data_IF_938867792739
#
_entry.id   IF_938867792739
#
_cell.length_a   1.000
_cell.length_b   1.000
_cell.length_c   1.000
_cell.angle_alpha   90.00
_cell.angle_beta   90.00
_cell.angle_gamma   90.00
#
_symmetry.space_group_name_H-M   'P 1'
#
loop_
_entity.id
_entity.type
_entity.pdbx_description
1 polymer ?
#
# COMPACT_ATOMS: atom_id res chain seq x y z
N UNK A 1 55.76 -1.75 61.83
CA UNK A 1 55.82 -1.00 59.66
C UNK A 1 55.70 -2.28 59.04
N UNK A 2 54.65 -2.59 58.26
CA UNK A 2 52.97 -2.07 58.22
C UNK A 2 52.28 -3.49 57.97
N UNK A 3 51.20 -3.69 58.79
CA UNK A 3 49.76 -4.37 57.97
C UNK A 3 48.80 -3.98 56.98
N UNK A 4 48.98 -5.00 55.71
CA UNK A 4 48.07 -4.49 54.80
C UNK A 4 47.00 -5.36 54.51
N UNK A 5 45.96 -4.45 55.23
CA UNK A 5 44.77 -5.09 55.16
C UNK A 5 44.06 -4.47 53.66
N UNK A 6 43.67 -6.01 53.03
CA UNK A 6 43.27 -5.40 51.55
C UNK A 6 41.54 -5.93 51.99
N UNK A 7 41.03 -4.98 52.09
CA UNK A 7 39.71 -4.80 51.58
C UNK A 7 38.89 -5.18 50.05
N UNK A 8 38.25 -6.58 50.26
CA UNK A 8 37.68 -6.89 48.41
C UNK A 8 36.52 -6.02 48.76
N UNK A 9 35.84 -5.07 48.32
CA UNK A 9 34.53 -4.67 48.07
C UNK A 9 34.04 -5.05 47.01
N UNK A 10 32.87 -6.48 47.21
CA UNK A 10 32.29 -7.34 46.29
C UNK A 10 31.33 -6.12 45.89
N UNK A 11 31.44 -5.60 44.43
CA UNK A 11 30.69 -5.46 43.52
C UNK A 11 29.66 -6.25 42.77
N UNK A 12 28.69 -6.35 43.58
CA UNK A 12 27.46 -7.30 43.18
C UNK A 12 26.79 -7.01 42.17
N UNK A 13 27.22 -6.88 41.16
CA UNK A 13 26.65 -6.67 39.56
C UNK A 13 25.67 -7.33 39.18
N UNK A 14 24.20 -6.70 39.15
CA UNK A 14 23.00 -7.50 39.29
C UNK A 14 22.63 -6.99 37.71
N UNK A 15 23.12 -8.41 37.05
CA UNK A 15 22.43 -8.08 35.85
C UNK A 15 21.32 -8.73 35.94
N UNK A 16 20.31 -7.16 35.45
CA UNK A 16 18.91 -7.57 35.43
C UNK A 16 19.17 -8.26 33.71
N UNK A 17 18.66 -9.30 33.43
CA UNK A 17 18.81 -10.23 32.30
C UNK A 17 16.85 -9.48 31.92
N UNK A 18 17.03 -8.67 31.14
CA UNK A 18 15.50 -8.62 30.58
C UNK A 18 14.50 -9.44 30.65
N UNK A 19 13.91 -10.09 31.05
CA UNK A 19 12.54 -10.79 30.60
C UNK A 19 11.99 -10.64 29.84
N UNK A 20 11.39 -11.43 29.07
CA UNK A 20 10.52 -11.40 28.03
C UNK A 20 9.50 -10.30 28.52
N UNK A 21 8.81 -9.72 27.97
CA UNK A 21 7.80 -8.10 27.64
C UNK A 21 6.47 -9.34 27.59
N UNK A 22 6.38 -10.04 27.02
CA UNK A 22 5.52 -10.77 26.58
C UNK A 22 5.28 -11.83 27.07
N UNK A 23 4.21 -12.74 28.11
CA UNK A 23 3.68 -13.81 28.74
C UNK A 23 2.64 -14.42 27.83
N UNK A 24 2.82 -15.67 27.99
CA UNK A 24 2.35 -16.88 27.65
C UNK A 24 0.90 -17.08 28.21
N UNK A 25 -0.07 -16.37 28.57
CA UNK A 25 -1.20 -16.04 29.43
C UNK A 25 -2.79 -16.57 28.24
N UNK A 26 -3.41 -16.72 28.52
CA UNK A 26 -4.72 -16.82 27.64
C UNK A 26 -4.95 -15.16 27.94
N UNK A 27 -6.34 -14.64 27.12
CA UNK A 27 -7.18 -13.78 27.89
C UNK A 27 -7.21 -12.85 28.79
N UNK A 28 -7.76 -14.32 29.31
CA UNK A 28 -8.79 -14.34 30.69
C UNK A 28 -7.86 -14.23 31.88
N UNK A 29 -6.63 -14.75 31.72
CA UNK A 29 -5.67 -15.44 32.84
C UNK A 29 -5.01 -13.64 32.83
N UNK A 30 -4.53 -13.11 31.71
CA UNK A 30 -4.11 -12.04 31.53
C UNK A 30 -4.81 -11.05 32.56
N UNK A 31 -6.48 -10.71 32.24
CA UNK A 31 -7.01 -10.39 33.07
C UNK A 31 -7.28 -9.57 34.80
N UNK A 32 -7.13 -11.27 34.88
CA UNK A 32 -7.14 -11.84 36.17
C UNK A 32 -5.54 -10.96 36.76
N UNK A 33 -4.38 -11.35 35.77
CA UNK A 33 -3.40 -10.95 36.18
C UNK A 33 -2.92 -9.16 36.28
N UNK A 34 -4.04 -8.64 35.61
CA UNK A 34 -3.67 -7.34 35.37
C UNK A 34 -4.81 -6.69 36.36
N UNK A 35 -5.72 -7.51 37.26
CA UNK A 35 -6.25 -6.60 38.37
C UNK A 35 -5.60 -7.28 39.21
N UNK A 36 -4.46 -8.14 39.87
CA UNK A 36 -3.39 -8.45 41.06
C UNK A 36 -2.64 -7.26 41.11
N UNK A 37 -2.06 -7.05 39.50
CA UNK A 37 -0.71 -5.90 40.03
C UNK A 37 -1.13 -4.77 39.49
N UNK A 38 -2.80 -4.12 39.22
CA UNK A 38 -2.94 -2.80 38.91
C UNK A 38 -2.72 -2.27 37.73
N UNK A 39 -2.42 -3.61 36.76
CA UNK A 39 -1.90 -3.04 35.36
C UNK A 39 -2.86 -3.05 34.47
N UNK A 40 -2.76 -2.67 33.08
CA UNK A 40 -3.35 -2.97 32.14
C UNK A 40 -3.13 -4.38 31.02
N UNK A 41 -4.02 -4.76 30.47
CA UNK A 41 -3.23 -5.72 29.41
C UNK A 41 -3.62 -4.64 28.15
N UNK A 42 -2.15 -5.33 27.27
CA UNK A 42 -1.61 -4.79 26.03
C UNK A 42 -1.85 -6.49 25.29
N UNK A 43 -2.14 -6.28 24.15
CA UNK A 43 -2.63 -7.41 23.43
C UNK A 43 -2.04 -6.88 21.95
N UNK A 44 -1.08 -7.16 21.68
CA UNK A 44 -0.15 -7.03 20.04
C UNK A 44 -0.86 -8.16 19.34
N UNK A 45 -1.94 -8.09 18.49
CA UNK A 45 -2.64 -8.61 17.61
C UNK A 45 -1.84 -8.85 16.28
N UNK A 46 -1.51 -9.92 15.89
CA UNK A 46 -0.37 -9.74 14.55
C UNK A 46 -1.08 -10.96 13.51
N UNK A 47 -0.31 -11.13 12.60
CA UNK A 47 -0.40 -12.25 11.36
C UNK A 47 1.29 -12.61 11.16
N UNK A 48 1.37 -14.02 10.81
CA UNK A 48 2.28 -14.76 10.14
C UNK A 48 2.76 -14.24 8.71
N UNK A 49 1.95 -13.30 7.84
CA UNK A 49 2.11 -12.76 6.94
C UNK A 49 2.65 -10.92 7.01
N UNK A 50 2.47 -10.40 8.11
CA UNK A 50 2.09 -8.90 8.39
C UNK A 50 3.39 -8.78 8.48
N UNK A 51 4.11 -8.17 7.42
CA UNK A 51 5.12 -7.41 6.50
C UNK A 51 5.53 -6.16 8.47
N UNK A 52 4.50 -5.32 8.23
CA UNK A 52 4.84 -4.21 9.76
C UNK A 52 4.46 -5.00 10.99
N UNK A 53 4.37 -6.24 11.05
CA UNK A 53 4.39 -6.84 12.88
C UNK A 53 5.56 -7.59 12.53
N UNK A 54 5.91 -8.47 11.84
CA UNK A 54 7.67 -8.45 11.51
C UNK A 54 8.49 -7.74 12.21
N UNK A 55 8.40 -6.28 11.61
CA UNK A 55 9.48 -5.10 11.85
C UNK A 55 9.04 -5.10 13.37
N UNK A 56 7.55 -4.62 13.91
CA UNK A 56 7.75 -4.46 15.20
C UNK A 56 8.56 -5.60 16.04
N UNK A 57 8.16 -6.50 15.89
CA UNK A 57 8.96 -7.82 16.31
C UNK A 57 10.54 -7.88 16.27
N UNK A 58 11.17 -7.11 15.11
CA UNK A 58 12.67 -6.85 15.04
C UNK A 58 13.42 -5.74 15.55
N UNK A 59 12.64 -4.59 16.10
CA UNK A 59 12.67 -3.20 16.23
C UNK A 59 12.15 -2.93 17.67
N UNK A 60 10.60 -2.31 17.72
CA UNK A 60 9.87 -1.94 19.10
C UNK A 60 10.04 -2.77 20.00
N UNK A 61 9.63 -4.47 19.51
CA UNK A 61 9.52 -5.67 21.08
C UNK A 61 11.29 -5.44 21.15
N UNK A 62 12.13 -5.32 20.86
CA UNK A 62 13.34 -5.84 20.75
C UNK A 62 14.28 -4.71 21.90
N UNK A 63 13.60 -3.34 21.60
CA UNK A 63 13.99 -2.29 22.51
C UNK A 63 13.98 -2.23 23.84
N UNK A 64 15.06 -2.12 24.54
CA UNK A 64 15.10 -2.13 26.46
C UNK A 64 13.69 -1.62 26.59
N UNK A 65 13.95 -0.30 26.48
CA UNK A 65 12.22 0.47 27.23
C UNK A 65 11.65 0.16 27.14
N UNK A 66 11.16 -0.30 26.01
CA UNK A 66 9.72 -0.54 25.20
C UNK A 66 9.27 -2.15 26.36
N UNK A 67 10.19 -2.66 26.38
CA UNK A 67 9.99 -4.13 27.54
C UNK A 67 9.73 -3.83 28.79
N UNK A 68 10.90 -2.47 29.33
CA UNK A 68 10.71 -2.21 30.66
C UNK A 68 9.59 -1.40 30.65
N UNK A 69 8.93 0.00 29.59
CA UNK A 69 7.70 -0.34 30.19
C UNK A 69 6.27 -0.56 29.97
N UNK A 70 6.45 -2.14 29.38
CA UNK A 70 5.39 -3.00 29.15
C UNK A 70 5.44 -3.80 30.19
N UNK A 71 6.68 -4.17 30.56
CA UNK A 71 6.71 -5.01 32.19
C UNK A 71 6.48 -4.48 33.19
N UNK A 72 6.38 -2.68 33.50
CA UNK A 72 6.18 -1.96 34.36
C UNK A 72 4.63 -1.40 34.12
N UNK A 73 4.21 -1.85 33.24
CA UNK A 73 2.90 -1.02 32.94
C UNK A 73 1.47 -1.93 32.86
N UNK A 74 2.48 -2.71 31.94
CA UNK A 74 1.11 -3.84 31.40
C UNK A 74 1.42 -5.30 31.59
N UNK A 75 0.11 -6.16 31.49
CA UNK A 75 0.59 -7.67 31.12
C UNK A 75 0.27 -7.76 29.31
N UNK A 76 1.59 -8.09 29.04
CA UNK A 76 1.37 -8.00 27.48
C UNK A 76 1.56 -9.53 27.22
N UNK A 77 0.56 -9.15 25.75
CA UNK A 77 0.67 -10.63 25.23
C UNK A 77 0.79 -10.41 23.30
N UNK A 78 1.27 -11.32 23.05
CA UNK A 78 0.95 -11.29 21.60
C UNK A 78 0.02 -12.50 21.31
N UNK A 79 -0.89 -12.00 20.15
CA UNK A 79 -1.71 -12.84 19.99
C UNK A 79 -2.05 -13.06 18.70
N UNK A 80 -1.78 -13.77 17.59
CA UNK A 80 -2.00 -14.52 16.09
C UNK A 80 -3.93 -14.40 16.09
N UNK A 81 -4.32 -13.36 15.48
CA UNK A 81 -5.50 -12.82 15.30
C UNK A 81 -6.02 -13.75 13.59
N UNK A 82 -5.78 -14.89 13.36
CA UNK A 82 -6.29 -16.08 11.97
C UNK A 82 -6.31 -17.04 12.95
N UNK A 83 -5.48 -17.49 14.55
CA UNK A 83 -6.24 -18.35 15.54
C UNK A 83 -6.99 -17.89 16.37
N UNK A 84 -6.73 -16.83 16.91
CA UNK A 84 -7.86 -16.16 17.68
C UNK A 84 -9.11 -15.49 17.28
N UNK A 85 -9.66 -16.07 16.50
CA UNK A 85 -10.69 -15.25 15.50
C UNK A 85 -11.86 -14.74 16.47
N UNK A 86 -12.26 -15.52 17.52
CA UNK A 86 -13.72 -15.02 18.51
C UNK A 86 -12.97 -13.75 19.16
N UNK A 87 -11.86 -13.62 19.44
CA UNK A 87 -11.20 -12.37 19.93
C UNK A 87 -11.10 -11.43 19.35
N UNK A 88 -10.74 -12.11 18.52
CA UNK A 88 -10.23 -10.83 17.20
C UNK A 88 -11.42 -9.79 16.61
N UNK A 89 -12.53 -10.94 16.45
CA UNK A 89 -13.98 -10.55 16.42
C UNK A 89 -14.58 -9.19 17.49
N UNK A 90 -14.27 -10.06 18.49
CA UNK A 90 -15.42 -9.44 20.05
C UNK A 90 -14.45 -7.98 20.28
N UNK A 91 -12.89 -7.92 19.83
CA UNK A 91 -12.21 -6.81 19.93
C UNK A 91 -11.82 -6.00 18.97
N UNK A 92 -12.92 -6.10 17.53
CA UNK A 92 -12.99 -5.28 16.90
C UNK A 92 -11.96 -4.93 16.27
N UNK A 93 -10.84 -6.15 15.91
CA UNK A 93 -9.49 -5.95 15.10
C UNK A 93 -9.68 -6.04 13.36
N UNK A 94 -9.32 -4.77 12.80
CA UNK A 94 -9.49 -4.80 11.47
C UNK A 94 -8.32 -4.11 10.56
N UNK A 95 -7.39 -4.23 11.03
CA UNK A 95 -6.16 -4.26 10.62
C UNK A 95 -5.12 -4.61 11.67
N UNK A 96 -4.07 -4.78 10.72
CA UNK A 96 -2.52 -5.60 11.35
C UNK A 96 -1.09 -4.51 11.25
N UNK A 97 -0.44 -4.99 12.11
CA UNK A 97 -0.30 -4.92 13.63
C UNK A 97 -1.66 -3.99 14.55
N UNK A 98 -2.23 -4.50 15.46
CA UNK A 98 -3.03 -3.77 16.24
C UNK A 98 -2.84 -4.20 17.72
N UNK A 99 -2.13 -2.98 18.67
CA UNK A 99 -1.83 -3.31 19.79
C UNK A 99 -2.94 -2.56 20.61
N UNK A 100 -3.47 -3.16 21.59
CA UNK A 100 -5.46 -3.05 22.12
C UNK A 100 -4.73 -2.77 23.71
N UNK A 101 -4.98 -1.57 24.69
CA UNK A 101 -4.94 -1.75 25.78
C UNK A 101 -6.48 -2.04 26.69
N UNK A 102 -6.09 -2.90 27.54
CA UNK A 102 -7.55 -3.34 28.13
C UNK A 102 -7.58 -3.15 29.53
N UNK A 103 -8.40 -3.15 30.39
CA UNK A 103 -8.66 -2.83 31.86
C UNK A 103 -9.00 -4.32 32.37
N UNK A 104 -8.46 -4.71 33.60
CA UNK A 104 -8.76 -6.01 34.18
C UNK A 104 -9.89 -6.30 33.86
N UNK A 105 -11.52 -5.91 33.87
CA UNK A 105 -12.43 -5.95 32.92
C UNK A 105 -12.74 -6.11 31.85
N UNK A 106 -11.76 -6.15 31.30
CA UNK A 106 -11.91 -6.67 29.94
C UNK A 106 -12.66 -5.48 28.88
N UNK A 107 -12.37 -4.13 29.47
CA UNK A 107 -12.92 -2.89 28.75
C UNK A 107 -11.57 -2.43 28.20
N UNK A 108 -11.77 -1.89 26.75
CA UNK A 108 -10.55 -1.13 26.22
C UNK A 108 -10.64 0.25 26.60
N UNK A 109 -9.11 0.88 26.96
CA UNK A 109 -8.84 2.11 27.18
C UNK A 109 -8.26 2.52 26.02
N UNK A 110 -7.78 1.92 24.78
CA UNK A 110 -7.19 2.72 23.63
C UNK A 110 -6.90 1.72 22.36
N UNK A 111 -5.68 2.03 21.74
CA UNK A 111 -5.49 1.50 20.52
C UNK A 111 -4.78 2.06 20.08
N UNK A 112 -3.56 1.71 19.65
CA UNK A 112 -2.64 1.92 18.44
C UNK A 112 -2.53 0.66 17.06
N UNK A 113 -2.57 1.48 15.91
CA UNK A 113 -3.04 0.99 14.80
C UNK A 113 -1.65 1.16 13.86
N UNK A 114 -0.89 -0.41 13.57
CA UNK A 114 0.30 -0.36 12.79
C UNK A 114 1.21 -0.03 13.53
N UNK A 115 2.34 0.19 12.40
CA UNK A 115 4.06 0.30 13.04
C UNK A 115 4.07 1.19 13.87
N UNK A 116 4.85 1.41 14.79
CA UNK A 116 5.34 2.74 15.63
C UNK A 116 7.00 1.94 15.65
N UNK A 117 8.00 2.91 15.67
CA UNK A 117 8.89 2.95 16.66
C UNK A 117 9.39 2.60 18.03
N UNK A 118 10.29 2.73 18.73
CA UNK A 118 10.28 2.40 20.18
C UNK A 118 9.66 3.63 20.79
N UNK A 119 10.53 4.80 20.07
CA UNK A 119 9.74 5.98 21.54
C UNK A 119 8.11 6.26 20.74
N UNK A 120 8.19 6.52 19.58
CA UNK A 120 6.71 6.43 19.45
C UNK A 120 5.52 5.77 19.97
N UNK A 121 5.87 4.59 20.12
CA UNK A 121 5.11 3.35 21.14
C UNK A 121 5.12 4.03 22.28
N UNK A 122 6.20 4.42 23.21
CA UNK A 122 6.15 4.47 24.28
C UNK A 122 5.15 6.18 24.79
N UNK A 123 5.46 6.62 23.82
CA UNK A 123 4.54 8.04 23.46
C UNK A 123 3.07 7.87 23.43
N UNK A 124 2.80 6.89 22.40
CA UNK A 124 1.43 6.66 22.21
C UNK A 124 0.58 6.05 23.36
N UNK A 125 1.11 4.75 24.07
CA UNK A 125 0.90 4.24 25.10
C UNK A 125 0.66 4.89 26.68
N UNK A 126 1.72 5.63 26.83
CA UNK A 126 1.67 6.54 27.44
C UNK A 126 0.59 7.24 27.91
N UNK A 127 0.00 7.94 26.93
CA UNK A 127 -1.27 8.81 26.82
C UNK A 127 -2.54 8.39 26.53
N UNK A 128 -2.74 6.66 26.57
CA UNK A 128 -3.54 5.97 27.15
C UNK A 128 -3.35 5.41 28.52
N UNK A 129 -2.45 5.28 28.81
CA UNK A 129 -2.44 5.02 30.61
C UNK A 129 -3.06 6.14 31.04
N UNK A 130 -2.62 7.33 30.58
CA UNK A 130 -3.16 8.16 31.58
C UNK A 130 -5.05 8.67 31.27
N UNK A 131 -5.43 7.98 30.42
CA UNK A 131 -6.93 7.76 29.77
C UNK A 131 -7.37 9.21 29.11
N UNK A 132 -6.21 9.24 28.47
CA UNK A 132 -6.96 10.47 27.31
C UNK A 132 -7.68 9.76 26.44
N UNK A 133 -8.84 10.88 25.56
CA UNK A 133 -9.47 10.28 24.55
C UNK A 133 -8.43 10.38 23.53
N UNK A 134 -8.47 9.25 23.05
CA UNK A 134 -8.06 8.59 21.48
C UNK A 134 -8.11 9.84 20.01
N UNK A 135 -9.80 10.64 20.26
CA UNK A 135 -9.87 11.79 19.58
C UNK A 135 -8.84 12.74 19.43
N UNK A 136 -9.03 13.48 21.01
CA UNK A 136 -8.01 14.42 21.88
C UNK A 136 -6.82 14.23 21.67
N UNK A 137 -6.30 13.15 21.66
CA UNK A 137 -4.30 12.74 21.53
C UNK A 137 -4.61 13.03 19.67
N UNK A 138 -5.37 12.40 19.02
CA UNK A 138 -4.99 12.41 17.46
C UNK A 138 -5.34 14.10 16.70
N UNK A 139 -6.33 14.40 17.32
CA UNK A 139 -6.00 15.59 17.15
C UNK A 139 -5.16 16.85 17.57
N UNK A 140 -4.86 16.90 18.76
CA UNK A 140 -3.58 17.13 19.17
C UNK A 140 -2.33 16.80 18.43
N UNK A 141 -2.10 15.18 17.51
CA UNK A 141 -1.15 15.42 16.89
C UNK A 141 -1.15 15.96 15.34
N UNK A 142 -2.52 15.72 15.28
CA UNK A 142 -2.39 16.32 13.77
C UNK A 142 -2.21 17.78 14.14
N UNK A 143 -2.32 19.15 14.82
CA UNK A 143 -2.03 20.33 15.20
C UNK A 143 -0.73 20.54 15.04
N UNK A 144 -0.24 19.38 15.91
CA UNK A 144 1.70 19.32 16.28
C UNK A 144 1.97 19.12 14.60
N UNK A 145 1.54 18.45 14.30
CA UNK A 145 2.57 17.35 13.29
C UNK A 145 1.86 18.17 11.75
N UNK A 146 1.28 18.63 11.50
CA UNK A 146 0.83 20.06 10.39
C UNK A 146 -0.70 19.72 9.96
N UNK A 147 -1.97 20.23 10.32
CA UNK A 147 -3.50 20.00 9.89
C UNK A 147 -3.31 20.03 8.24
N UNK A 148 -2.60 20.52 7.62
CA UNK A 148 -2.57 20.28 5.90
C UNK A 148 -1.87 19.80 5.39
N UNK A 149 -1.04 18.44 5.94
CA UNK A 149 -0.48 17.84 5.68
C UNK A 149 -1.67 16.23 5.38
N UNK A 150 -1.78 16.13 4.07
CA UNK A 150 -2.78 15.26 4.22
C UNK A 150 -2.70 13.74 4.48
N UNK A 151 -1.76 13.04 4.63
CA UNK A 151 -1.24 11.77 5.29
C UNK A 151 -1.44 12.22 6.30
N UNK A 152 -1.66 13.30 7.52
CA UNK A 152 -1.84 13.56 8.94
C UNK A 152 -3.26 13.24 9.38
N UNK A 153 -4.20 14.34 8.12
CA UNK A 153 -5.71 14.38 7.90
C UNK A 153 -6.27 13.08 7.64
N UNK A 154 -5.35 12.01 6.79
CA UNK A 154 -5.85 10.30 7.09
C UNK A 154 -5.50 10.12 7.77
N UNK A 155 -4.38 9.89 8.81
CA UNK A 155 -4.24 9.17 9.96
C UNK A 155 -5.52 9.71 11.55
N UNK A 156 -5.68 11.05 10.91
CA UNK A 156 -6.42 11.58 12.39
C UNK A 156 -8.39 11.00 11.70
N UNK A 157 -8.50 10.63 10.41
CA UNK A 157 -9.64 10.04 10.17
C UNK A 157 -9.42 8.71 10.28
N UNK A 158 -8.49 8.19 10.70
CA UNK A 158 -8.65 6.79 10.89
C UNK A 158 -8.81 6.49 12.17
N UNK A 159 -8.82 7.47 12.96
CA UNK A 159 -9.34 7.61 14.68
C UNK A 159 -10.50 7.71 14.85
N UNK A 160 -10.90 8.72 13.84
CA UNK A 160 -12.53 8.50 13.96
C UNK A 160 -12.86 7.94 13.66
N UNK A 161 -12.87 7.41 12.68
CA UNK A 161 -13.33 5.64 11.82
C UNK A 161 -13.78 4.91 13.12
N UNK A 162 -12.28 4.59 13.68
CA UNK A 162 -12.48 3.75 14.93
C UNK A 162 -13.18 3.81 16.31
N UNK A 163 -13.83 5.13 16.20
CA UNK A 163 -14.60 6.05 16.99
C UNK A 163 -15.61 5.67 16.41
N UNK A 164 -16.18 5.32 15.49
CA UNK A 164 -17.49 5.38 14.80
C UNK A 164 -18.24 6.69 14.49
N UNK A 165 -17.50 7.89 14.37
CA UNK A 165 -17.32 8.99 14.12
C UNK A 165 -17.47 9.23 12.52
N UNK A 166 -18.22 8.72 11.52
CA UNK A 166 -18.00 8.33 10.36
C UNK A 166 -18.46 9.35 9.83
N UNK A 167 -18.91 10.35 9.92
CA UNK A 167 -19.45 11.94 9.30
C UNK A 167 -18.24 12.67 9.41
N UNK A 168 -17.50 13.03 10.42
CA UNK A 168 -16.38 13.67 10.74
C UNK A 168 -15.64 12.90 9.82
N UNK A 169 -14.47 11.47 10.00
CA UNK A 169 -14.33 10.94 8.84
C UNK A 169 -14.41 10.98 8.10
N UNK A 170 -15.47 11.06 7.09
CA UNK A 170 -15.63 11.37 5.66
C UNK A 170 -15.01 12.68 5.37
N UNK A 171 -15.46 13.87 6.24
CA UNK A 171 -15.42 15.48 5.64
C UNK A 171 -13.66 15.47 5.61
N UNK A 172 -13.22 14.84 6.55
CA UNK A 172 -12.02 14.47 6.66
C UNK A 172 -10.94 13.84 5.11
N UNK A 173 -11.58 12.41 4.66
CA UNK A 173 -11.14 11.59 4.17
C UNK A 173 -11.17 12.45 2.52
N UNK A 174 -12.60 13.46 2.18
CA UNK A 174 -12.93 14.39 1.17
C UNK A 174 -12.10 15.29 0.77
N UNK A 175 -11.86 15.99 2.25
CA UNK A 175 -10.73 17.00 2.20
C UNK A 175 -9.52 16.56 1.13
N UNK A 176 -8.51 15.44 1.99
CA UNK A 176 -7.84 14.73 1.53
C UNK A 176 -7.91 14.55 -0.01
N UNK A 177 -8.70 13.96 -0.32
CA UNK A 177 -9.32 13.70 -1.71
C UNK A 177 -9.48 14.98 -2.41
N UNK A 178 -9.50 16.23 -2.52
CA UNK A 178 -10.08 17.41 -3.12
C UNK A 178 -8.40 18.47 -2.90
N UNK A 179 -8.40 18.38 -1.63
CA UNK A 179 -7.42 19.44 -1.57
C UNK A 179 -5.63 19.08 -1.16
N UNK A 180 -5.83 17.70 -1.22
CA UNK A 180 -4.11 16.73 -1.00
C UNK A 180 -3.43 16.75 -1.64
N UNK A 181 -3.65 17.06 -3.26
CA UNK A 181 -2.75 17.35 -3.90
C UNK A 181 -2.50 19.12 -3.92
N UNK A 182 -3.00 19.85 -3.63
CA UNK A 182 -2.52 21.48 -3.97
C UNK A 182 -1.56 21.20 -2.16
N UNK A 183 -1.67 20.45 -1.34
CA UNK A 183 -0.67 20.75 -0.33
C UNK A 183 0.75 19.95 -0.35
N UNK A 184 0.10 18.93 -0.97
CA UNK A 184 1.37 17.35 -1.19
C UNK A 184 1.27 16.85 -2.50
N UNK A 185 1.83 17.50 -3.49
CA UNK A 185 1.57 16.69 -5.08
C UNK A 185 2.52 15.39 -4.96
N UNK A 186 3.26 14.96 -4.07
CA UNK A 186 3.83 13.33 -3.62
C UNK A 186 2.81 12.35 -3.20
N UNK A 187 1.40 13.18 -2.86
CA UNK A 187 0.35 12.20 -2.65
C UNK A 187 -0.44 11.84 -3.28
N UNK A 188 -0.20 12.28 -4.32
CA UNK A 188 -1.11 11.23 -5.69
C UNK A 188 -1.74 9.93 -5.72
N UNK A 189 -0.10 9.46 -5.68
CA UNK A 189 -0.38 8.00 -5.68
C UNK A 189 -1.36 7.10 -4.08
N UNK A 190 -1.09 8.02 -3.22
CA UNK A 190 -2.03 7.65 -1.78
C UNK A 190 -3.41 8.20 -2.45
N UNK A 191 -3.97 9.39 -2.63
CA UNK A 191 -5.16 9.61 -3.12
C UNK A 191 -5.86 8.69 -4.06
N UNK A 192 -5.03 8.57 -4.78
CA UNK A 192 -5.95 7.30 -6.09
C UNK A 192 -5.73 5.73 -5.72
N UNK A 193 -4.96 5.49 -4.58
CA UNK A 193 -5.56 4.16 -3.99
C UNK A 193 -6.14 3.64 -2.41
N UNK A 194 -5.06 4.01 -1.44
CA UNK A 194 -5.44 3.53 -0.31
C UNK A 194 -6.16 4.66 0.30
N UNK A 195 -6.88 5.90 -0.21
CA UNK A 195 -7.30 6.81 0.32
C UNK A 195 -8.96 6.57 -0.38
N UNK A 196 -9.14 6.56 -1.56
CA UNK A 196 -10.11 6.17 -2.53
C UNK A 196 -10.72 4.46 -1.89
N UNK A 197 -9.95 3.67 -0.85
CA UNK A 197 -10.47 2.49 -0.81
C UNK A 197 -10.59 2.29 0.45
N UNK A 198 -10.03 3.66 1.50
CA UNK A 198 -10.38 3.82 2.84
C UNK A 198 -12.10 4.58 2.88
N UNK A 199 -11.97 5.56 2.07
CA UNK A 199 -13.95 5.58 1.54
C UNK A 199 -14.69 4.60 1.15
N UNK A 200 -14.10 4.07 0.42
CA UNK A 200 -15.01 3.07 -0.25
C UNK A 200 -15.18 2.18 0.86
N UNK A 201 -14.25 1.30 1.75
CA UNK A 201 -14.58 1.08 2.78
C UNK A 201 -15.44 1.63 3.49
N UNK A 202 -15.32 3.15 4.48
CA UNK A 202 -15.87 3.21 4.89
C UNK A 202 -17.73 3.41 4.70
N UNK A 203 -17.59 3.31 3.56
CA UNK A 203 -19.30 3.18 2.63
C UNK A 203 -19.91 2.14 3.00
N UNK A 204 -19.60 0.73 3.64
CA UNK A 204 -19.78 -0.32 4.02
C UNK A 204 -20.78 0.05 5.83
N UNK A 205 -20.12 0.61 6.25
CA UNK A 205 -20.71 1.06 7.74
C UNK A 205 -21.16 2.44 7.27
N UNK A 206 -20.92 3.37 6.53
CA UNK A 206 -21.95 4.42 6.08
C UNK A 206 -21.66 4.91 5.25
N UNK A 207 -22.88 4.71 4.13
CA UNK A 207 -23.29 4.68 2.69
C UNK A 207 -22.70 6.28 2.13
N UNK A 208 -23.10 7.16 2.84
CA UNK A 208 -23.19 8.36 2.30
C UNK A 208 -21.68 8.93 1.96
N UNK A 209 -20.44 7.84 2.52
CA UNK A 209 -19.27 7.81 1.51
C UNK A 209 -19.24 7.58 0.24
N UNK A 210 -20.36 6.48 0.01
CA UNK A 210 -20.21 6.08 -1.22
C UNK A 210 -21.31 6.78 -1.90
N UNK A 211 -21.69 7.64 -1.80
CA UNK A 211 -22.90 8.74 -2.44
C UNK A 211 -21.96 9.95 -2.52
N UNK A 212 -20.95 10.12 -1.76
CA UNK A 212 -19.99 11.51 -1.72
C UNK A 212 -18.71 10.97 -3.12
N UNK A 213 -18.37 9.37 -3.27
CA UNK A 213 -17.28 8.87 -4.12
C UNK A 213 -18.38 9.42 -5.64
N UNK A 214 -20.12 9.17 -5.65
CA UNK A 214 -20.61 9.06 -7.08
C UNK A 214 -20.66 10.28 -7.61
N UNK A 215 -20.81 11.75 -6.65
CA UNK A 215 -21.01 12.30 -6.86
C UNK A 215 -19.86 13.18 -7.74
N UNK A 216 -18.70 12.77 -6.90
CA UNK A 216 -17.15 13.40 -7.99
C UNK A 216 -17.14 12.84 -8.95
N UNK A 217 -17.97 11.28 -9.22
CA UNK A 217 -17.46 10.65 -10.56
C UNK A 217 -18.52 11.63 -11.35
N UNK A 218 -19.50 11.93 -10.93
CA UNK A 218 -20.95 12.22 -12.05
C UNK A 218 -20.12 13.82 -12.40
N UNK A 219 -19.70 14.71 -11.42
CA UNK A 219 -18.79 15.71 -11.53
C UNK A 219 -17.76 15.83 -13.20
N UNK A 220 -16.92 14.69 -12.68
CA UNK A 220 -16.13 14.56 -13.74
C UNK A 220 -16.14 14.03 -15.15
N UNK A 221 -17.29 12.84 -15.16
CA UNK A 221 -18.03 12.25 -16.18
C UNK A 221 -19.01 13.79 -17.28
N UNK A 222 -19.53 14.69 -16.19
CA UNK A 222 -19.53 16.06 -16.83
C UNK A 222 -18.59 16.86 -17.28
N UNK A 223 -17.63 17.01 -16.56
CA UNK A 223 -16.33 17.50 -17.34
C UNK A 223 -15.75 16.92 -18.77
N UNK A 224 -15.83 15.27 -19.01
CA UNK A 224 -15.42 14.97 -19.76
C UNK A 224 -16.73 14.98 -20.81
N UNK A 225 -17.90 15.29 -20.77
CA UNK A 225 -18.66 15.29 -21.77
C UNK A 225 -18.80 17.03 -22.28
N UNK A 226 -18.25 17.61 -21.26
CA UNK A 226 -18.21 19.06 -21.81
C UNK A 226 -16.95 19.52 -22.52
N UNK A 227 -16.47 19.04 -22.93
CA UNK A 227 -14.58 19.03 -23.26
C UNK A 227 -13.79 19.78 -22.52
N UNK A 228 -14.37 20.20 -21.28
CA UNK A 228 -13.13 20.91 -19.85
C UNK A 228 -12.20 19.84 -18.94
N UNK A 229 -12.32 18.47 -19.11
CA UNK A 229 -11.69 17.87 -17.95
C UNK A 229 -10.11 18.34 -18.36
N UNK A 230 -9.57 18.46 -17.23
CA UNK A 230 -7.85 18.37 -17.20
C UNK A 230 -7.30 16.85 -17.27
N UNK A 231 -6.02 16.86 -17.20
CA UNK A 231 -5.56 14.87 -17.18
C UNK A 231 -5.82 14.46 -15.95
N UNK A 232 -6.15 15.34 -14.31
CA UNK A 232 -6.75 14.69 -13.40
C UNK A 232 -7.70 14.61 -13.39
N UNK A 233 -8.51 15.31 -13.47
CA UNK A 233 -9.92 14.96 -13.60
C UNK A 233 -10.18 13.23 -14.60
N UNK A 234 -9.81 13.22 -15.70
CA UNK A 234 -9.53 12.05 -16.80
C UNK A 234 -9.27 11.10 -15.56
N UNK A 235 -8.04 10.98 -14.34
CA UNK A 235 -7.86 10.08 -13.75
C UNK A 235 -8.75 9.82 -12.82
N UNK A 236 -8.81 10.85 -12.60
CA UNK A 236 -10.15 10.84 -11.11
C UNK A 236 -11.99 9.61 -11.82
N UNK A 237 -11.87 10.11 -13.11
CA UNK A 237 -12.92 9.62 -13.94
C UNK A 237 -12.79 8.34 -13.65
N UNK A 238 -11.48 7.27 -14.11
CA UNK A 238 -11.09 5.87 -14.14
C UNK A 238 -11.27 5.49 -12.94
N UNK A 239 -10.26 6.22 -12.01
CA UNK A 239 -10.04 5.62 -10.77
C UNK A 239 -11.70 5.58 -9.77
N UNK A 240 -12.34 6.60 -10.29
CA UNK A 240 -13.24 6.32 -8.99
C UNK A 240 -14.39 5.51 -9.74
N UNK A 241 -14.14 5.10 -11.19
CA UNK A 241 -14.93 4.39 -12.10
C UNK A 241 -14.91 3.00 -11.20
N UNK A 242 -13.72 2.49 -11.41
CA UNK A 242 -13.13 1.54 -10.99
C UNK A 242 -13.50 1.06 -9.53
N UNK A 243 -13.43 2.27 -8.22
CA UNK A 243 -13.62 2.22 -6.62
C UNK A 243 -15.45 1.83 -7.07
N UNK A 244 -16.59 2.57 -8.19
CA UNK A 244 -17.44 2.40 -7.67
C UNK A 244 -18.34 1.35 -8.37
N UNK A 245 -17.65 0.59 -9.54
CA UNK A 245 -17.47 -0.72 -10.23
C UNK A 245 -18.58 -0.28 -11.37
N UNK A 246 -18.19 1.18 -12.31
CA UNK A 246 -18.76 1.39 -13.30
C UNK A 246 -17.55 1.24 -14.40
N UNK A 247 -17.21 0.29 -14.56
CA UNK A 247 -15.89 -0.13 -15.25
C UNK A 247 -16.47 0.05 -17.64
N UNK A 248 -17.74 0.25 -17.65
CA UNK A 248 -18.75 -0.59 -18.49
C UNK A 248 -18.96 0.97 -19.20
N UNK A 249 -19.51 1.85 -17.86
CA UNK A 249 -19.12 3.42 -18.11
C UNK A 249 -18.71 4.21 -18.37
N UNK A 250 -17.44 3.63 -17.98
CA UNK A 250 -15.86 4.72 -18.14
C UNK A 250 -15.92 4.04 -19.55
N UNK A 251 -16.09 2.59 -20.45
CA UNK A 251 -15.39 2.51 -21.74
C UNK A 251 -16.52 3.00 -22.49
N UNK A 252 -18.02 3.04 -22.32
CA UNK A 252 -19.09 3.56 -22.89
C UNK A 252 -18.36 5.13 -23.19
N UNK A 253 -17.78 5.65 -22.03
CA UNK A 253 -17.48 7.47 -22.27
C UNK A 253 -16.47 7.33 -23.30
N UNK A 254 -15.36 6.40 -23.50
CA UNK A 254 -14.06 6.36 -24.16
C UNK A 254 -14.28 5.81 -25.92
N UNK A 255 -15.89 5.08 -26.32
CA UNK A 255 -16.43 5.13 -26.78
C UNK A 255 -16.85 6.15 -27.92
N UNK A 256 -17.83 7.28 -27.31
CA UNK A 256 -18.43 8.27 -27.17
C UNK A 256 -17.38 9.45 -27.93
N UNK A 257 -16.16 9.20 -26.69
CA UNK A 257 -15.46 10.37 -26.89
C UNK A 257 -14.82 10.52 -28.64
N UNK A 258 -15.11 11.56 -29.69
CA UNK A 258 -14.75 11.77 -31.14
C UNK A 258 -13.59 11.95 -31.42
N UNK A 259 -12.79 11.21 -32.80
CA UNK A 259 -11.59 12.11 -33.05
C UNK A 259 -11.28 13.89 -32.63
N UNK A 260 -12.63 14.68 -32.61
CA UNK A 260 -12.15 15.71 -32.35
C UNK A 260 -12.27 16.11 -30.96
N UNK A 261 -11.75 15.16 -29.97
CA UNK A 261 -11.83 15.63 -28.85
C UNK A 261 -10.62 14.44 -28.85
N UNK A 262 -9.72 14.41 -29.33
CA UNK A 262 -8.64 13.22 -29.82
C UNK A 262 -7.51 13.69 -28.48
N UNK A 263 -7.30 14.46 -28.01
CA UNK A 263 -6.85 14.84 -26.65
C UNK A 263 -7.41 14.18 -25.50
N UNK A 264 -8.41 14.17 -24.87
CA UNK A 264 -9.32 13.54 -23.90
C UNK A 264 -9.28 12.18 -24.16
N UNK A 265 -9.77 11.66 -25.42
CA UNK A 265 -10.09 10.49 -26.08
C UNK A 265 -8.31 9.26 -25.72
N UNK A 266 -7.12 10.32 -26.27
CA UNK A 266 -5.89 9.76 -26.02
C UNK A 266 -5.63 9.81 -24.45
N UNK A 267 -6.08 10.72 -23.67
CA UNK A 267 -5.46 10.14 -22.64
C UNK A 267 -6.31 9.20 -21.31
N UNK A 268 -7.78 9.06 -21.84
CA UNK A 268 -8.22 8.31 -21.25
C UNK A 268 -8.18 6.60 -21.98
N UNK A 269 -7.67 6.26 -23.11
CA UNK A 269 -7.43 5.42 -23.76
C UNK A 269 -5.41 4.74 -23.16
N UNK A 270 -4.89 6.16 -23.32
CA UNK A 270 -3.99 5.24 -22.37
C UNK A 270 -3.79 4.90 -20.49
N UNK A 271 -4.94 5.31 -20.13
CA UNK A 271 -5.40 4.91 -18.98
C UNK A 271 -6.23 3.54 -19.16
N UNK A 272 -7.05 3.07 -19.89
CA UNK A 272 -7.29 2.18 -20.68
C UNK A 272 -6.76 0.83 -21.20
N UNK A 273 -5.72 1.19 -21.49
CA UNK A 273 -4.64 0.12 -21.82
C UNK A 273 -5.03 -1.37 -21.60
N UNK A 274 -4.81 -1.55 -20.71
CA UNK A 274 -5.15 -3.00 -19.98
C UNK A 274 -6.11 -3.61 -20.32
N UNK A 275 -7.62 -2.72 -20.29
CA UNK A 275 -9.24 -3.00 -20.91
C UNK A 275 -8.98 -3.56 -22.17
N UNK A 276 -8.62 -2.17 -23.18
CA UNK A 276 -8.21 -2.25 -24.23
C UNK A 276 -7.60 -3.29 -24.63
N UNK A 277 -6.93 -3.88 -24.48
CA UNK A 277 -5.68 -5.00 -24.45
C UNK A 277 -6.25 -6.52 -24.10
N UNK A 278 -7.33 -6.59 -23.01
CA UNK A 278 -8.38 -7.35 -23.04
C UNK A 278 -8.98 -7.28 -24.17
N UNK A 279 -9.61 -7.07 -24.85
CA UNK A 279 -10.96 -6.83 -25.72
C UNK A 279 -9.89 -6.26 -27.33
N UNK A 280 -8.74 -7.05 -27.01
CA UNK A 280 -8.30 -7.27 -28.69
C UNK A 280 -8.10 -5.76 -29.19
N UNK A 281 -8.59 -4.74 -28.69
CA UNK A 281 -8.93 -3.09 -29.73
C UNK A 281 -7.29 -2.69 -29.73
N UNK A 282 -6.66 -3.20 -30.59
CA UNK A 282 -4.99 -2.78 -30.96
C UNK A 282 -5.45 -1.32 -31.63
N UNK A 283 -6.22 -1.58 -32.64
CA UNK A 283 -5.82 0.16 -33.31
C UNK A 283 -6.14 1.03 -32.65
N UNK A 284 -7.35 0.96 -31.33
CA UNK A 284 -7.43 1.99 -30.27
C UNK A 284 -6.24 2.27 -29.86
N UNK A 285 -5.78 1.15 -29.00
CA UNK A 285 -4.13 1.49 -28.24
C UNK A 285 -3.48 2.51 -29.31
N UNK A 286 -3.01 2.21 -30.58
CA UNK A 286 -1.98 2.60 -31.64
C UNK A 286 -2.69 3.88 -31.48
N UNK A 287 -3.67 3.88 -31.94
CA UNK A 287 -4.57 5.62 -32.51
C UNK A 287 -4.24 6.29 -30.91
N UNK A 288 -4.47 5.93 -29.73
CA UNK A 288 -3.77 7.07 -28.56
C UNK A 288 -2.62 6.87 -28.28
N UNK A 289 -1.88 5.85 -28.65
CA UNK A 289 -0.37 5.42 -28.47
C UNK A 289 0.41 5.26 -29.82
N UNK A 290 0.96 6.02 -30.71
CA UNK A 290 1.21 5.76 -31.76
C UNK A 290 2.15 5.25 -31.80
N UNK A 291 3.32 5.46 -30.93
CA UNK A 291 4.96 5.38 -30.87
C UNK A 291 5.40 4.27 -29.51
N UNK A 292 5.00 3.27 -29.63
CA UNK A 292 4.85 2.18 -28.99
C UNK A 292 6.40 1.49 -28.73
N UNK A 293 7.23 1.89 -29.59
CA UNK A 293 8.65 1.55 -29.77
C UNK A 293 9.46 2.32 -28.73
N UNK A 294 9.13 3.95 -29.06
CA UNK A 294 9.43 5.20 -28.79
C UNK A 294 9.35 4.86 -26.96
N UNK A 295 7.90 4.34 -26.11
CA UNK A 295 7.64 4.12 -25.17
C UNK A 295 8.50 2.78 -24.58
N UNK A 296 8.80 2.25 -25.07
CA UNK A 296 9.90 1.17 -24.45
C UNK A 296 11.17 1.57 -24.50
N UNK A 297 11.78 2.59 -25.31
CA UNK A 297 12.58 3.42 -24.77
C UNK A 297 12.60 4.39 -23.69
N UNK A 298 11.67 4.76 -23.32
CA UNK A 298 11.70 5.62 -22.19
C UNK A 298 11.42 4.41 -20.71
N UNK A 299 10.75 3.68 -21.03
CA UNK A 299 10.87 2.49 -19.66
C UNK A 299 12.04 2.05 -19.49
N UNK A 300 13.15 1.47 -20.44
CA UNK A 300 14.57 1.14 -20.39
C UNK A 300 15.33 2.12 -20.04
N UNK A 301 15.19 3.49 -20.27
CA UNK A 301 16.31 4.94 -19.91
C UNK A 301 15.76 4.67 -19.11
N UNK A 302 14.57 5.15 -18.09
CA UNK A 302 14.09 5.09 -16.64
C UNK A 302 14.67 4.38 -15.80
N UNK A 303 14.36 2.67 -16.27
CA UNK A 303 14.98 1.73 -15.25
C UNK A 303 16.77 1.74 -15.20
N UNK A 304 17.84 2.54 -16.10
CA UNK A 304 19.27 2.19 -16.23
C UNK A 304 19.14 3.49 -15.51
N UNK A 305 18.72 4.79 -15.48
CA UNK A 305 19.09 6.20 -14.72
C UNK A 305 18.42 5.39 -12.84
N UNK A 306 17.63 4.30 -12.87
CA UNK A 306 17.32 4.27 -11.20
C UNK A 306 18.45 3.30 -10.70
N UNK A 307 18.80 1.90 -11.82
CA UNK A 307 19.88 1.04 -11.25
C UNK A 307 21.42 2.10 -11.30
N UNK A 308 21.52 3.14 -11.74
CA UNK A 308 22.70 4.31 -11.48
C UNK A 308 22.61 4.92 -9.87
N UNK A 309 21.07 5.33 -9.69
CA UNK A 309 21.09 6.04 -8.47
C UNK A 309 21.41 5.31 -7.16
N UNK A 310 22.28 6.39 -6.57
CA UNK A 310 22.85 6.15 -4.89
C UNK A 310 22.16 5.16 -3.69
N UNK A 311 20.67 6.04 -4.25
CA UNK A 311 19.06 5.17 -3.44
C UNK A 311 18.58 3.99 -3.47
N UNK A 312 18.45 3.89 -4.95
CA UNK A 312 18.05 2.91 -5.71
C UNK A 312 18.81 1.62 -5.06
N UNK A 313 20.71 1.52 -5.62
CA UNK A 313 21.40 0.70 -4.86
C UNK A 313 21.60 -0.45 -3.66
N UNK A 314 20.75 0.40 -3.12
CA UNK A 314 20.75 -0.31 -1.66
C UNK A 314 19.14 -1.10 -1.66
N UNK A 315 18.62 -1.29 -2.94
CA UNK A 315 17.31 -2.12 -2.77
C UNK A 315 17.47 -2.85 -4.02
N UNK A 316 18.09 -4.16 -4.36
CA UNK A 316 18.62 -4.89 -5.39
C UNK A 316 16.78 -5.93 -5.69
N UNK A 317 16.15 -5.78 -4.46
CA UNK A 317 14.98 -6.66 -4.88
C UNK A 317 13.63 -5.67 -5.47
N UNK A 318 14.09 -3.81 -5.35
CA UNK A 318 13.33 -3.56 -5.95
C UNK A 318 13.77 -2.83 -7.59
N UNK A 319 14.99 -2.96 -7.87
CA UNK A 319 15.34 -3.08 -8.77
C UNK A 319 14.94 -3.95 -9.83
N UNK A 320 14.75 -5.77 -9.41
CA UNK A 320 14.49 -6.45 -10.05
C UNK A 320 12.95 -6.42 -10.63
N UNK A 321 12.26 -5.52 -9.48
CA UNK A 321 10.25 -5.38 -9.62
C UNK A 321 10.22 -4.51 -10.82
N UNK A 322 11.27 -3.73 -11.01
CA UNK A 322 11.59 -2.62 -12.10
C UNK A 322 11.74 -3.29 -13.27
N UNK A 323 12.60 -3.99 -13.59
CA UNK A 323 13.23 -4.85 -14.44
C UNK A 323 11.68 -5.42 -15.33
N UNK A 324 11.11 -5.99 -14.27
CA UNK A 324 10.57 -7.22 -14.52
C UNK A 324 8.93 -6.67 -14.95
N UNK A 325 8.84 -5.48 -14.47
CA UNK A 325 7.41 -4.16 -15.00
C UNK A 325 7.91 -4.17 -15.96
N UNK A 326 9.35 -2.83 -16.98
CA UNK A 326 9.44 -2.82 -17.83
C UNK A 326 9.28 -3.95 -18.84
N UNK A 327 9.93 -5.28 -18.49
CA UNK A 327 9.48 -6.51 -19.49
C UNK A 327 7.77 -6.71 -19.84
N UNK A 328 7.15 -6.58 -18.55
CA UNK A 328 5.96 -7.10 -19.07
C UNK A 328 5.12 -5.63 -19.88
N UNK A 329 5.51 -4.26 -19.86
CA UNK A 329 4.85 -3.27 -20.36
C UNK A 329 5.25 -3.81 -21.79
N UNK A 330 6.33 -4.14 -21.98
CA UNK A 330 7.44 -3.85 -23.60
C UNK A 330 6.61 -5.23 -23.99
N UNK A 331 6.15 -6.66 -23.45
CA UNK A 331 5.45 -7.80 -24.07
C UNK A 331 4.03 -7.39 -24.28
N UNK A 332 3.08 -6.32 -23.77
CA UNK A 332 2.29 -5.93 -24.00
C UNK A 332 2.08 -4.93 -25.55
N UNK A 333 3.31 -3.94 -25.53
CA UNK A 333 3.32 -3.53 -26.85
C UNK A 333 3.71 -4.20 -27.66
N UNK A 334 4.03 -5.33 -27.86
CA UNK A 334 4.46 -6.22 -28.75
C UNK A 334 3.36 -7.13 -29.17
N UNK A 335 2.22 -7.59 -28.44
CA UNK A 335 1.14 -8.00 -28.47
C UNK A 335 0.55 -7.36 -29.59
N UNK A 336 0.51 -5.63 -28.94
CA UNK A 336 -0.55 -4.81 -29.65
C UNK A 336 0.28 -4.53 -31.17
N UNK A 337 1.41 -4.41 -31.37
CA UNK A 337 1.71 -4.84 -32.63
C UNK A 337 1.49 -5.40 -33.60
N UNK A 338 1.70 -6.75 -33.01
CA UNK A 338 1.24 -8.13 -33.92
C UNK A 338 -0.13 -8.30 -34.52
N UNK A 339 -0.72 -7.55 -33.67
CA UNK A 339 -2.48 -7.61 -33.63
C UNK A 339 -2.37 -6.76 -34.41
N UNK A 340 -1.65 -5.94 -35.30
CA UNK A 340 -1.90 -4.97 -36.26
C UNK A 340 -1.10 -4.97 -37.05
N UNK A 341 -0.66 -6.47 -37.13
CA UNK A 341 0.34 -6.78 -38.54
C UNK A 341 1.39 -5.43 -38.86
N UNK A 342 1.93 -5.17 -37.72
CA UNK A 342 2.86 -3.99 -37.99
C UNK A 342 4.24 -5.45 -36.98
N UNK A 343 4.72 -6.24 -38.46
CA UNK A 343 5.66 -7.15 -37.89
C UNK A 343 7.06 -6.87 -37.98
N UNK A 344 7.42 -5.72 -38.83
CA UNK A 344 8.78 -5.01 -38.42
C UNK A 344 9.00 -4.27 -37.12
N UNK A 345 8.28 -3.48 -36.45
CA UNK A 345 8.16 -3.48 -35.47
C UNK A 345 7.78 -3.93 -34.07
N UNK A 346 7.11 -5.16 -34.49
CA UNK A 346 6.85 -6.06 -33.25
C UNK A 346 8.51 -6.54 -32.93
N UNK A 347 9.09 -6.94 -34.25
CA UNK A 347 10.29 -7.59 -34.33
C UNK A 347 10.91 -6.81 -33.44
N UNK A 348 11.33 -5.55 -34.21
CA UNK A 348 12.35 -4.33 -33.34
C UNK A 348 11.53 -4.21 -31.40
N UNK A 349 10.31 -4.43 -30.91
CA UNK A 349 9.98 -4.61 -29.78
C UNK A 349 10.58 -5.80 -29.40
N UNK A 350 10.90 -7.01 -29.64
CA UNK A 350 10.90 -8.15 -29.59
C UNK A 350 12.28 -8.12 -28.92
N UNK A 351 13.30 -7.46 -30.10
CA UNK A 351 15.00 -7.53 -30.08
C UNK A 351 15.35 -6.33 -28.81
N UNK A 352 14.70 -5.56 -28.52
CA UNK A 352 14.78 -4.24 -27.88
C UNK A 352 14.35 -5.37 -26.27
N UNK A 353 13.41 -5.74 -26.11
CA UNK A 353 13.13 -6.76 -24.71
C UNK A 353 13.95 -7.30 -24.73
N UNK A 354 14.54 -8.92 -25.42
CA UNK A 354 15.54 -9.49 -25.44
C UNK A 354 16.56 -8.53 -24.93
N UNK A 355 17.62 -7.55 -25.35
CA UNK A 355 18.74 -7.06 -25.33
C UNK A 355 18.75 -6.37 -23.82
N UNK A 356 17.28 -6.05 -23.44
CA UNK A 356 16.95 -5.79 -22.21
C UNK A 356 17.07 -6.96 -20.93
N UNK A 357 16.39 -7.95 -21.41
CA UNK A 357 16.05 -8.74 -20.73
C UNK A 357 16.51 -10.39 -21.12
N UNK A 358 17.30 -10.89 -21.36
CA UNK A 358 17.64 -12.12 -22.03
C UNK A 358 17.36 -13.30 -21.04
N UNK A 359 15.77 -13.25 -20.10
CA UNK A 359 15.80 -14.37 -19.67
C UNK A 359 15.05 -15.19 -20.19
N UNK A 360 14.93 -16.78 -19.43
CA UNK A 360 14.17 -17.41 -19.96
C UNK A 360 12.36 -17.41 -19.77
N UNK A 361 12.11 -16.88 -18.53
CA UNK A 361 10.60 -16.14 -18.02
C UNK A 361 10.17 -15.24 -19.47
N UNK A 362 11.86 -14.34 -19.91
CA UNK A 362 10.90 -13.13 -20.61
C UNK A 362 10.47 -13.82 -21.73
N UNK A 363 11.14 -15.01 -22.58
CA UNK A 363 10.50 -15.63 -23.87
C UNK A 363 9.72 -16.24 -23.41
N UNK A 364 9.08 -16.87 -22.66
CA UNK A 364 8.12 -17.54 -22.36
C UNK A 364 6.60 -16.15 -22.26
N UNK A 365 7.00 -15.21 -21.79
CA UNK A 365 6.16 -14.27 -21.43
C UNK A 365 6.11 -13.83 -23.42
N UNK A 366 6.94 -13.25 -23.97
CA UNK A 366 6.74 -12.99 -25.60
C UNK A 366 5.92 -13.87 -26.15
N UNK A 367 6.42 -15.35 -26.04
CA UNK A 367 5.32 -16.54 -26.48
C UNK A 367 4.44 -16.48 -26.44
N UNK A 368 3.72 -16.00 -24.81
CA UNK A 368 2.44 -15.85 -24.46
C UNK A 368 1.92 -14.86 -25.13
N UNK A 369 2.52 -13.42 -25.30
CA UNK A 369 2.09 -12.00 -26.44
C UNK A 369 1.44 -12.71 -27.01
N UNK A 370 2.51 -13.61 -28.03
CA UNK A 370 2.59 -13.91 -29.66
C UNK A 370 0.90 -14.55 -29.76
N UNK A 371 0.75 -15.86 -29.05
CA UNK A 371 -0.41 -16.32 -28.59
C UNK A 371 -1.61 -15.84 -28.21
N UNK A 372 -1.48 -14.89 -27.55
CA UNK A 372 -2.83 -13.44 -27.25
C UNK A 372 -2.89 -13.10 -29.24
N UNK A 373 -2.25 -12.35 -29.11
CA UNK A 373 -2.51 -11.92 -30.75
C UNK A 373 -2.91 -12.86 -32.14
N UNK A 374 -2.64 -14.13 -31.65
CA UNK A 374 -2.99 -15.26 -32.94
C UNK A 374 -1.73 -15.27 -34.01
N UNK A 375 -0.63 -15.09 -33.61
CA UNK A 375 0.75 -15.21 -34.86
C UNK A 375 2.20 -16.32 -34.56
N UNK A 376 1.59 -17.55 -34.98
CA UNK A 376 1.91 -18.35 -35.04
C UNK A 376 3.27 -18.68 -35.66
N UNK A 377 3.64 -17.46 -36.47
CA UNK A 377 4.83 -17.78 -36.86
C UNK A 377 6.03 -16.77 -35.74
N UNK A 378 5.25 -16.15 -35.04
CA UNK A 378 6.31 -15.50 -34.39
C UNK A 378 6.46 -16.46 -32.95
N UNK A 379 5.27 -17.27 -32.53
CA UNK A 379 5.09 -18.56 -31.45
C UNK A 379 6.90 -19.33 -31.68
N UNK A 380 6.11 -19.93 -33.46
CA UNK A 380 7.19 -20.81 -33.47
C UNK A 380 8.88 -20.30 -33.39
N UNK A 381 9.03 -18.90 -34.28
CA UNK A 381 10.25 -18.05 -34.60
C UNK A 381 10.89 -18.02 -32.99
N UNK A 382 10.13 -17.68 -31.42
CA UNK A 382 10.56 -16.96 -30.06
C UNK A 382 10.69 -18.64 -29.78
N UNK A 383 10.01 -19.65 -29.83
CA UNK A 383 10.85 -20.90 -29.38
C UNK A 383 11.80 -21.61 -29.97
N UNK A 384 11.77 -21.42 -30.85
CA UNK A 384 13.27 -21.57 -32.04
C UNK A 384 14.75 -21.01 -30.76
N UNK A 385 14.08 -19.70 -30.76
CA UNK A 385 14.94 -18.68 -30.06
C UNK A 385 15.53 -19.05 -28.81
N UNK A 386 14.23 -19.54 -28.13
CA UNK A 386 14.69 -20.16 -26.67
C UNK A 386 15.05 -21.11 -26.59
N UNK A 387 15.29 -22.34 -27.35
CA UNK A 387 15.61 -23.70 -27.29
C UNK A 387 17.20 -23.56 -27.81
N UNK A 388 17.69 -22.29 -29.17
CA UNK A 388 18.94 -22.30 -28.94
C UNK A 388 19.47 -21.39 -28.26
N UNK A 389 18.84 -21.09 -27.35
CA UNK A 389 19.92 -20.05 -26.54
C UNK A 389 19.65 -21.00 -24.81
N UNK A 390 18.77 -21.23 -24.19
CA UNK A 390 18.99 -22.39 -23.49
C UNK A 390 19.52 -23.98 -23.18
N UNK A 391 19.51 -24.36 -24.31
CA UNK A 391 20.09 -25.52 -24.52
C UNK A 391 21.41 -25.90 -24.13
N UNK A 392 21.52 -26.19 -22.60
CA UNK A 392 22.07 -26.58 -21.83
C UNK A 392 22.16 -27.88 -20.70
#
# INVERSE_FOLDING_TARGET
MPKGLFFIIGITLNVIIAHDAFQNFTFEQACSEAEKNKKLVMIDFYTTWCGPCKRLDRTTWKDAQVKKWLNDNTIALKIDAEKERALSKKLKIKAYPTMIFINSKGQEQGRIVGYRNASGFIADAQEILKGKDPIAIAKEKLEKKGKDDPSNVMRYARVLIQNEKYEEALEKLLWCFDHGLEKKSSFVGVRSSFLLSEISHLGKEYPQAITALSKRYEERKQKMNNETARKMDISDFVTLGEVLKKDSEVMAMYDQLSDKQSVNRSLLGRQLFAQLLALKRYKDIIHDNPDLLQQMDKEIASYQKMQKSPSMVKYPSLLTKLRKMAVKNGAKYYEVLLGINRTQDAQKMQDKIIAFDATEPTYHLLIQHAQSANVQNAVNSLQELLRTKFSK
#
